data_IF_493775860969
#
_entry.id   IF_493775860969
#
_cell.length_a   1.000
_cell.length_b   1.000
_cell.length_c   1.000
_cell.angle_alpha   90.00
_cell.angle_beta   90.00
_cell.angle_gamma   90.00
#
_symmetry.space_group_name_H-M   'P 1'
#
loop_
_entity.id
_entity.type
_entity.pdbx_description
1 polymer ?
#
# COMPACT_ATOMS: atom_id res chain seq x y z
N UNK A 1 17.62 4.53 7.32
CA UNK A 1 16.25 3.62 7.36
C UNK A 1 15.86 3.26 8.76
N UNK A 2 14.56 3.88 8.62
CA UNK A 2 13.39 3.48 10.08
C UNK A 2 12.82 2.80 9.57
N UNK A 3 13.08 1.78 10.70
CA UNK A 3 11.65 0.71 10.75
C UNK A 3 10.51 0.54 12.46
N UNK A 4 11.07 1.97 13.08
CA UNK A 4 10.08 2.14 13.83
C UNK A 4 8.70 2.38 13.54
N UNK A 5 8.41 2.07 12.62
CA UNK A 5 6.94 1.45 12.17
C UNK A 5 6.66 0.07 12.08
N UNK A 6 8.14 -0.43 11.92
CA UNK A 6 7.26 -1.83 11.08
C UNK A 6 6.68 -2.96 12.16
N UNK A 7 6.06 -3.68 12.21
CA UNK A 7 5.15 -4.91 12.52
C UNK A 7 5.89 -6.09 12.44
N UNK A 8 6.34 -6.94 13.16
CA UNK A 8 6.53 -8.52 13.11
C UNK A 8 5.31 -8.97 13.09
N UNK A 9 4.98 -10.15 12.02
CA UNK A 9 3.94 -10.95 11.66
C UNK A 9 4.76 -12.22 13.20
N UNK A 10 3.73 -12.68 13.71
CA UNK A 10 4.48 -14.26 14.45
C UNK A 10 3.94 -15.21 13.41
N UNK A 11 4.43 -16.20 13.72
CA UNK A 11 4.03 -17.76 12.85
C UNK A 11 2.84 -18.36 13.04
N UNK A 12 1.67 -17.57 13.89
CA UNK A 12 0.56 -18.73 14.63
C UNK A 12 -0.78 -18.49 13.53
N UNK A 13 -0.09 -17.57 12.11
CA UNK A 13 -1.71 -17.31 11.59
C UNK A 13 -1.74 -18.64 10.07
N UNK A 14 -0.97 -19.72 10.05
CA UNK A 14 -1.13 -20.40 9.15
C UNK A 14 -1.93 -21.86 9.45
N UNK A 15 -2.12 -21.94 11.13
CA UNK A 15 -3.24 -23.46 10.82
C UNK A 15 -4.89 -22.86 11.35
N UNK A 16 -5.49 -23.91 10.05
CA UNK A 16 -6.77 -23.45 9.96
C UNK A 16 -6.61 -24.85 9.50
N UNK A 17 -6.95 -26.01 10.26
CA UNK A 17 -8.18 -26.86 9.70
C UNK A 17 -8.25 -28.03 11.07
N UNK A 18 -9.59 -28.22 11.70
CA UNK A 18 -9.73 -29.28 12.06
C UNK A 18 -8.98 -30.34 13.02
N UNK A 19 -9.76 -30.12 14.16
CA UNK A 19 -10.82 -30.77 15.07
C UNK A 19 -10.70 -30.41 16.89
N UNK A 20 -12.04 -29.57 17.06
CA UNK A 20 -12.64 -29.73 18.93
C UNK A 20 -11.72 -29.38 20.04
N UNK A 21 -12.75 -28.64 20.65
CA UNK A 21 -12.64 -28.45 22.47
C UNK A 21 -12.04 -27.25 22.98
N UNK A 22 -12.64 -26.12 23.43
CA UNK A 22 -12.66 -25.45 24.35
C UNK A 22 -11.27 -25.55 25.51
N UNK A 23 -10.40 -24.16 25.10
CA UNK A 23 -9.75 -23.85 25.99
C UNK A 23 -9.71 -22.19 26.07
N UNK A 24 -10.10 -21.60 26.61
CA UNK A 24 -10.25 -20.13 26.69
C UNK A 24 -8.94 -19.40 27.59
N UNK A 25 -8.48 -18.96 26.05
CA UNK A 25 -7.13 -18.10 26.13
C UNK A 25 -7.58 -17.18 25.02
N UNK A 26 -7.83 -16.08 25.88
CA UNK A 26 -7.81 -14.72 25.28
C UNK A 26 -6.94 -14.51 25.03
N UNK A 27 -6.08 -14.74 23.42
CA UNK A 27 -4.82 -13.95 23.47
C UNK A 27 -5.22 -12.54 22.78
N UNK A 28 -5.09 -11.67 23.70
CA UNK A 28 -5.44 -10.40 23.31
C UNK A 28 -4.41 -10.08 21.70
N UNK A 29 -5.77 -9.62 20.79
CA UNK A 29 -5.24 -8.77 19.85
C UNK A 29 -4.57 -7.54 20.02
N UNK A 30 -3.00 -7.53 20.15
CA UNK A 30 -2.20 -5.99 20.97
C UNK A 30 -3.07 -4.96 20.16
N UNK A 31 -4.41 -4.45 21.17
CA UNK A 31 -4.83 -3.33 20.49
C UNK A 31 -3.71 -2.13 19.94
N UNK A 32 -3.41 -1.81 18.71
CA UNK A 32 -2.43 -0.91 18.31
C UNK A 32 -2.47 0.76 18.79
N UNK A 33 -1.93 0.91 19.82
CA UNK A 33 -2.10 2.58 19.80
C UNK A 33 -1.45 3.33 18.35
N UNK A 34 -1.87 3.93 18.16
CA UNK A 34 -1.70 5.00 16.67
C UNK A 34 -0.64 5.83 17.28
N UNK A 35 0.64 5.30 16.75
CA UNK A 35 1.91 5.91 16.66
C UNK A 35 1.94 6.97 15.40
N UNK A 36 1.59 8.50 16.19
CA UNK A 36 1.69 9.48 15.59
C UNK A 36 3.56 9.24 15.05
N UNK A 37 3.17 9.12 13.51
CA UNK A 37 4.37 8.70 12.49
C UNK A 37 3.91 8.56 11.51
N UNK A 38 2.87 7.78 11.12
CA UNK A 38 2.86 7.91 9.63
C UNK A 38 2.47 8.60 8.54
N UNK A 39 3.18 9.37 7.41
CA UNK A 39 3.27 9.91 6.35
C UNK A 39 2.09 9.42 5.79
N UNK A 40 0.46 10.11 6.25
CA UNK A 40 -0.59 9.46 5.26
C UNK A 40 -0.75 9.53 4.26
N UNK A 41 0.04 10.38 3.11
CA UNK A 41 0.60 10.80 1.80
C UNK A 41 0.82 9.21 0.99
N UNK A 42 1.63 8.60 1.73
CA UNK A 42 1.96 7.05 1.03
C UNK A 42 1.33 6.16 1.78
N UNK A 43 0.59 6.18 2.36
CA UNK A 43 -0.62 5.12 3.10
C UNK A 43 -1.61 4.45 2.29
N UNK A 44 -1.63 3.38 1.88
CA UNK A 44 -2.86 3.19 1.31
C UNK A 44 -4.11 3.09 1.96
N UNK A 45 -5.29 2.69 1.29
CA UNK A 45 -6.80 4.02 1.73
C UNK A 45 -7.04 2.85 2.78
N UNK A 46 -7.12 1.58 2.57
CA UNK A 46 -7.64 0.71 4.08
C UNK A 46 -7.31 0.90 5.27
N UNK A 47 -6.17 1.49 5.18
CA UNK A 47 -4.85 1.79 6.48
C UNK A 47 -5.93 3.10 7.18
N UNK A 48 -6.07 3.77 6.77
CA UNK A 48 -7.16 5.18 7.04
C UNK A 48 -8.37 4.19 7.57
N UNK A 49 -9.38 3.57 7.14
CA UNK A 49 -10.60 2.91 7.39
C UNK A 49 -11.10 2.27 8.31
N UNK A 50 -9.51 0.76 8.36
CA UNK A 50 -9.37 0.14 9.48
C UNK A 50 -8.32 -0.03 10.23
N UNK A 51 -8.44 1.16 11.07
CA UNK A 51 -7.53 1.85 12.04
C UNK A 51 -7.34 0.24 13.37
N UNK A 52 -8.05 -0.46 13.39
CA UNK A 52 -7.91 -1.93 14.10
C UNK A 52 -7.23 -2.83 13.26
N UNK A 53 -7.14 -2.92 11.87
CA UNK A 53 -6.72 -4.08 11.29
C UNK A 53 -5.00 -4.40 11.44
N UNK A 54 -4.77 -5.69 11.29
CA UNK A 54 -3.19 -5.95 11.02
C UNK A 54 -2.52 -4.96 10.08
N UNK A 55 -1.21 -4.56 10.23
CA UNK A 55 -1.12 -3.94 9.24
C UNK A 55 -0.28 -5.58 8.34
N UNK A 56 -0.77 -5.16 7.09
CA UNK A 56 -0.49 -5.98 6.00
C UNK A 56 0.60 -5.59 5.24
N UNK A 57 1.75 -6.99 4.48
CA UNK A 57 2.49 -6.72 3.43
C UNK A 57 2.17 -6.00 2.20
N UNK A 58 0.97 -5.98 2.01
CA UNK A 58 0.22 -5.22 0.96
C UNK A 58 0.45 -3.79 1.12
N UNK A 59 0.67 -3.07 2.60
CA UNK A 59 0.78 -1.59 2.88
C UNK A 59 1.47 -1.26 1.89
N UNK A 60 3.40 -2.02 2.05
CA UNK A 60 4.31 -1.35 1.87
C UNK A 60 4.19 -1.63 0.31
N UNK A 61 3.30 -2.56 -0.22
CA UNK A 61 3.49 -2.38 -1.85
C UNK A 61 2.67 -1.43 -2.69
N UNK A 62 1.89 -1.17 -1.78
CA UNK A 62 0.82 0.47 -1.91
C UNK A 62 1.83 1.27 -1.87
N UNK A 63 2.70 1.81 -1.13
CA UNK A 63 3.32 2.94 -0.56
C UNK A 63 5.01 2.74 -1.47
N UNK A 64 5.36 1.85 -2.06
CA UNK A 64 5.89 1.39 -3.05
C UNK A 64 5.38 1.99 -4.52
N UNK A 65 4.09 1.66 -4.98
CA UNK A 65 3.85 1.76 -5.69
C UNK A 65 3.87 3.79 -6.35
N UNK A 66 3.07 4.72 -5.24
CA UNK A 66 3.63 5.89 -4.96
C UNK A 66 4.80 6.05 -5.30
N UNK A 67 5.90 5.32 -4.28
CA UNK A 67 7.42 5.94 -4.26
C UNK A 67 7.78 6.00 -5.79
N UNK A 68 7.42 4.62 -6.55
CA UNK A 68 8.08 4.52 -8.08
C UNK A 68 7.35 5.23 -8.85
N UNK A 69 5.90 5.87 -8.70
CA UNK A 69 5.30 6.90 -9.32
C UNK A 69 5.97 8.21 -9.46
N UNK A 70 6.18 8.82 -8.17
CA UNK A 70 7.13 9.59 -7.61
C UNK A 70 8.55 10.30 -8.82
N UNK A 71 9.60 8.80 -8.51
CA UNK A 71 10.72 8.68 -8.87
C UNK A 71 10.22 8.74 -10.80
N UNK A 72 9.16 7.91 -11.37
CA UNK A 72 9.26 8.22 -12.34
C UNK A 72 9.00 9.91 -13.29
N UNK A 73 7.86 10.35 -12.17
CA UNK A 73 7.34 12.10 -13.19
C UNK A 73 7.27 12.77 -12.32
N UNK A 74 8.36 12.52 -11.19
CA UNK A 74 8.67 13.83 -10.25
C UNK A 74 7.61 14.63 -9.57
N UNK A 75 6.28 14.20 -9.50
CA UNK A 75 4.59 14.49 -8.97
C UNK A 75 4.14 13.02 -7.69
N UNK A 76 3.88 13.80 -6.99
CA UNK A 76 2.99 12.54 -5.96
C UNK A 76 1.76 12.61 -6.91
N UNK A 77 1.03 11.12 -7.12
CA UNK A 77 0.11 10.78 -7.53
C UNK A 77 -1.11 11.57 -7.56
N UNK A 78 -1.66 12.09 -6.23
CA UNK A 78 -2.66 12.94 -5.90
C UNK A 78 -2.54 14.16 -6.03
N UNK A 79 -0.97 14.85 -6.19
CA UNK A 79 -0.70 15.84 -6.09
C UNK A 79 0.05 16.29 -7.32
N UNK A 80 -0.30 16.43 -8.70
CA UNK A 80 0.02 16.53 -9.79
C UNK A 80 0.70 17.98 -9.84
N UNK A 81 0.25 19.03 -9.06
CA UNK A 81 0.48 20.51 -9.15
C UNK A 81 1.93 20.83 -8.05
N UNK A 82 2.02 19.93 -6.85
CA UNK A 82 2.84 19.80 -6.06
C UNK A 82 2.83 21.05 -5.12
N UNK A 83 1.30 21.38 -5.57
CA UNK A 83 1.08 22.51 -4.53
C UNK A 83 0.13 22.04 -3.18
N UNK A 84 -0.04 20.79 -3.17
CA UNK A 84 -1.43 20.39 -2.48
C UNK A 84 -1.22 20.14 -1.18
N UNK A 85 -1.77 20.40 0.09
CA UNK A 85 -1.19 20.16 1.70
C UNK A 85 -1.18 18.32 1.79
N UNK A 86 -0.82 18.05 2.38
CA UNK A 86 -0.67 16.46 3.53
C UNK A 86 -2.15 16.54 3.42
N UNK A 87 -2.97 17.16 4.23
CA UNK A 87 -4.70 16.97 4.71
C UNK A 87 -5.43 16.95 3.34
N UNK A 88 -4.94 17.72 2.07
CA UNK A 88 -5.51 17.64 0.65
C UNK A 88 -5.14 16.40 -0.21
N UNK A 89 -3.68 15.94 -0.01
CA UNK A 89 -3.43 14.46 0.21
C UNK A 89 -4.19 13.54 0.84
N UNK A 90 -4.72 13.54 1.58
CA UNK A 90 -4.92 12.41 2.74
C UNK A 90 -6.45 12.22 1.88
N UNK A 91 -7.18 14.00 2.00
CA UNK A 91 -8.72 13.98 1.80
C UNK A 91 -8.67 13.31 0.07
N UNK A 92 -7.89 13.37 -0.74
CA UNK A 92 -8.01 12.88 -2.44
C UNK A 92 -7.58 11.39 -2.14
N UNK A 93 -6.61 10.91 -1.26
CA UNK A 93 -6.53 9.18 -1.30
C UNK A 93 -7.53 8.46 -0.57
N UNK A 94 -8.43 9.58 0.04
CA UNK A 94 -9.72 8.74 0.57
C UNK A 94 -11.12 8.97 -0.48
N UNK A 95 -11.14 9.61 -1.05
CA UNK A 95 -12.71 10.18 -1.87
C UNK A 95 -12.16 10.05 -3.41
N UNK A 96 -11.14 9.75 -4.01
CA UNK A 96 -10.29 9.45 -5.60
C UNK A 96 -9.88 8.41 -5.75
N UNK A 97 -10.34 7.78 -7.17
CA UNK A 97 -9.32 6.74 -7.42
C UNK A 97 -7.94 7.73 -7.46
N UNK A 98 -6.95 6.85 -7.92
CA UNK A 98 -5.98 6.93 -8.41
C UNK A 98 -5.64 8.06 -9.91
N UNK A 99 -4.78 8.56 -10.27
CA UNK A 99 -5.26 9.30 -11.02
C UNK A 99 -4.92 8.24 -12.65
N UNK A 100 -5.47 8.34 -13.41
CA UNK A 100 -5.29 7.74 -14.80
C UNK A 100 -3.93 7.66 -15.42
N UNK A 101 -3.33 6.66 -15.44
CA UNK A 101 -1.70 6.27 -15.49
C UNK A 101 -1.70 6.34 -16.99
N UNK A 102 -2.80 5.84 -18.03
CA UNK A 102 -2.77 5.70 -18.71
C UNK A 102 -3.56 7.47 -19.76
N UNK A 103 -2.86 7.40 -20.74
CA UNK A 103 -3.38 8.52 -21.18
C UNK A 103 -2.77 10.04 -20.88
N UNK A 104 -2.78 9.95 -20.04
CA UNK A 104 -1.77 10.97 -18.81
C UNK A 104 -0.85 12.22 -19.90
N UNK A 105 -0.88 12.75 -19.98
CA UNK A 105 0.63 13.73 -20.46
C UNK A 105 1.82 13.57 -19.47
N UNK A 106 1.36 13.55 -18.18
CA UNK A 106 2.53 13.39 -17.37
C UNK A 106 3.41 11.73 -17.59
N UNK A 107 2.69 11.08 -17.67
CA UNK A 107 2.83 9.40 -17.96
C UNK A 107 3.39 8.79 -19.42
N UNK A 108 3.13 10.10 -20.43
CA UNK A 108 3.06 9.51 -21.90
C UNK A 108 4.88 8.90 -22.20
N UNK A 109 5.69 9.61 -21.14
CA UNK A 109 6.74 8.93 -21.92
C UNK A 109 7.41 7.47 -20.96
N UNK A 110 6.67 6.80 -19.98
CA UNK A 110 6.54 5.58 -19.72
C UNK A 110 6.03 4.80 -20.75
N UNK A 111 6.92 3.64 -20.13
CA UNK A 111 6.72 2.52 -21.66
C UNK A 111 5.09 1.52 -20.40
N UNK A 112 4.81 0.98 -21.41
CA UNK A 112 3.34 0.16 -20.88
C UNK A 112 3.76 -0.35 -19.60
N UNK A 113 4.82 -1.35 -19.77
CA UNK A 113 5.16 -2.45 -18.37
C UNK A 113 5.42 -2.09 -17.36
N UNK A 114 5.72 -0.15 -17.22
CA UNK A 114 6.05 0.40 -15.82
C UNK A 114 4.58 1.08 -15.54
N UNK A 115 3.92 1.51 -16.36
CA UNK A 115 2.28 1.45 -16.45
C UNK A 115 1.18 0.46 -15.43
N UNK A 116 1.72 -0.79 -16.42
CA UNK A 116 0.92 -2.24 -15.77
C UNK A 116 1.57 -2.27 -13.96
N UNK A 117 2.73 -2.33 -13.56
CA UNK A 117 3.55 -2.79 -12.61
C UNK A 117 2.99 -1.17 -11.64
N UNK A 118 2.68 0.09 -12.27
CA UNK A 118 2.41 1.10 -11.20
C UNK A 118 1.22 0.46 -10.61
N UNK A 119 -0.02 0.56 -11.69
CA UNK A 119 -1.66 0.51 -11.75
C UNK A 119 -1.59 -1.08 -10.50
N UNK A 120 -0.86 -1.90 -10.94
CA UNK A 120 -1.00 -3.39 -9.73
C UNK A 120 0.00 -3.27 -8.49
N UNK A 121 0.72 -2.03 -8.33
CA UNK A 121 1.10 -1.80 -6.84
C UNK A 121 0.52 -0.83 -6.08
N UNK A 122 -0.91 -0.02 -7.04
CA UNK A 122 -1.47 0.91 -6.14
C UNK A 122 -3.04 -0.01 -6.96
N UNK A 123 -3.18 -1.09 -6.54
CA UNK A 123 -4.46 -1.63 -6.75
C UNK A 123 -5.20 -1.06 -5.12
N UNK A 124 -6.70 -0.68 -5.32
CA UNK A 124 -7.29 -0.36 -4.39
C UNK A 124 -7.52 -1.26 -3.53
N UNK A 125 -7.54 -2.36 -4.06
CA UNK A 125 -8.24 -3.63 -2.94
C UNK A 125 -6.80 -4.61 -2.60
N UNK A 126 -6.34 -4.65 -1.27
CA UNK A 126 -5.33 -5.16 -0.94
C UNK A 126 -5.06 -6.27 -1.61
N UNK A 127 -5.75 -7.41 -1.44
CA UNK A 127 -5.96 -8.95 -2.16
C UNK A 127 -5.27 -8.98 -3.58
N UNK A 128 -6.07 -7.81 -4.26
CA UNK A 128 -5.67 -7.73 -5.33
C UNK A 128 -4.00 -7.34 -5.98
N UNK A 129 -3.85 -6.14 -5.23
CA UNK A 129 -2.26 -5.90 -5.11
C UNK A 129 -1.48 -6.79 -5.38
N UNK A 130 -0.65 -6.53 -6.14
CA UNK A 130 0.90 -7.45 -6.27
C UNK A 130 1.61 -7.82 -5.96
N UNK A 131 1.88 -8.93 -4.64
CA UNK A 131 2.80 -8.94 -3.92
C UNK A 131 4.25 -9.20 -4.46
N UNK A 132 5.41 -8.72 -3.18
CA UNK A 132 6.63 -8.69 -3.34
C UNK A 132 7.43 -9.44 -4.84
N UNK A 133 7.02 -10.85 -4.29
CA UNK A 133 7.44 -12.04 -5.00
C UNK A 133 7.29 -11.97 -7.17
N UNK A 134 5.50 -11.74 -6.99
CA UNK A 134 4.99 -11.27 -8.50
C UNK A 134 5.82 -10.21 -8.47
N UNK A 135 5.70 -9.11 -8.16
CA UNK A 135 6.62 -7.67 -8.43
C UNK A 135 8.18 -7.79 -8.64
N UNK A 136 8.46 -8.98 -8.65
CA UNK A 136 9.89 -9.70 -9.01
C UNK A 136 10.04 -10.20 -10.31
N UNK A 137 9.15 -10.42 -10.13
CA UNK A 137 8.65 -11.23 -11.92
C UNK A 137 8.27 -10.49 -12.84
N UNK A 138 7.55 -9.14 -12.71
CA UNK A 138 6.85 -8.69 -13.47
C UNK A 138 8.00 -8.09 -14.59
N UNK A 139 7.72 -8.12 -16.06
CA UNK A 139 8.43 -7.89 -17.19
C UNK A 139 9.48 -6.71 -16.92
N UNK A 140 8.42 -5.15 -16.49
CA UNK A 140 9.33 -4.37 -15.96
C UNK A 140 10.49 -4.28 -15.19
N UNK A 141 10.32 -5.18 -14.40
CA UNK A 141 11.71 -5.36 -13.25
C UNK A 141 12.85 -6.29 -13.89
N UNK A 142 12.85 -6.88 -14.77
CA UNK A 142 13.20 -8.26 -15.71
C UNK A 142 13.82 -8.26 -16.60
N UNK A 143 13.49 -7.05 -17.28
CA UNK A 143 13.88 -6.06 -18.66
C UNK A 143 13.72 -7.29 -19.48
#
# INVERSE_FOLDING_TARGET
VDFGCAEILGESSFITDSSSSLSSQSSAIKKVRRMGGNTPAYSPPEAQVRTTDPILPSMDMWSLGIILYIMLTGLHPFDLTGQATDEEIEHKLRTCDPPPLRNSPITAHLSESSIDLIERLMDWKPTDRITAWQMLQHPWIKG
#
